data_IF_439258165383
#
_entry.id   IF_439258165383
#
_cell.length_a   1.000
_cell.length_b   1.000
_cell.length_c   1.000
_cell.angle_alpha   90.00
_cell.angle_beta   90.00
_cell.angle_gamma   90.00
#
_symmetry.space_group_name_H-M   'P 1'
#
loop_
_entity.id
_entity.type
_entity.pdbx_description
1 polymer ?
#
# COMPACT_ATOMS: atom_id res chain seq x y z
N UNK A 1 2.04 -13.49 -32.08
CA UNK A 1 2.25 -12.61 -30.89
C UNK A 1 1.59 -13.52 -29.55
N UNK A 2 2.74 -14.39 -28.98
CA UNK A 2 1.81 -15.11 -27.53
C UNK A 2 0.78 -14.13 -26.93
N UNK A 3 0.07 -14.56 -26.36
CA UNK A 3 -0.74 -13.87 -25.22
C UNK A 3 0.36 -13.68 -23.63
N UNK A 4 0.50 -13.23 -23.73
CA UNK A 4 1.30 -12.70 -22.24
C UNK A 4 0.63 -12.88 -21.07
N UNK A 5 -0.04 -13.79 -20.59
CA UNK A 5 -0.32 -14.31 -19.39
C UNK A 5 0.31 -13.50 -17.97
N UNK A 6 -0.20 -11.96 -18.11
CA UNK A 6 0.83 -11.33 -17.31
C UNK A 6 -0.51 -11.35 -16.20
N UNK A 7 0.20 -12.19 -14.74
CA UNK A 7 0.01 -12.07 -13.91
C UNK A 7 -0.19 -11.11 -13.13
N UNK A 8 -0.66 -10.26 -13.34
CA UNK A 8 -1.11 -8.83 -12.78
C UNK A 8 -1.59 -8.91 -11.25
N UNK A 9 -0.62 -8.36 -10.44
CA UNK A 9 -1.00 -8.71 -9.30
C UNK A 9 -2.12 -7.68 -9.05
N UNK A 10 -3.14 -8.31 -8.38
CA UNK A 10 -3.90 -7.62 -7.56
C UNK A 10 -3.68 -7.07 -6.15
N UNK A 11 -3.69 -5.71 -6.42
CA UNK A 11 -3.61 -5.07 -4.76
C UNK A 11 -4.82 -4.30 -4.61
N UNK A 12 -5.11 -4.53 -3.48
CA UNK A 12 -6.31 -4.34 -2.40
C UNK A 12 -5.28 -3.32 -1.20
N UNK A 13 -6.04 -2.46 -1.11
CA UNK A 13 -6.00 -1.16 -0.48
C UNK A 13 -6.71 -0.92 0.63
N UNK A 14 -6.64 -1.11 1.80
CA UNK A 14 -7.18 -0.76 2.83
C UNK A 14 -7.04 0.78 3.82
N UNK A 15 -7.56 1.42 3.90
CA UNK A 15 -7.47 3.07 4.52
C UNK A 15 -7.93 2.46 5.71
N UNK A 16 -7.31 3.36 6.83
CA UNK A 16 -7.90 3.33 7.89
C UNK A 16 -9.89 4.22 8.22
N UNK A 17 -10.37 3.74 9.08
CA UNK A 17 -11.77 4.05 9.19
C UNK A 17 -11.24 5.72 9.73
N UNK A 18 -12.26 6.67 9.49
CA UNK A 18 -12.56 8.05 9.82
C UNK A 18 -12.15 8.08 11.16
N UNK A 19 -12.97 7.86 11.79
CA UNK A 19 -13.57 7.07 13.20
C UNK A 19 -11.69 7.04 14.19
N UNK A 20 -11.62 6.14 13.41
CA UNK A 20 -9.93 5.79 14.20
C UNK A 20 -8.91 6.61 13.71
N UNK A 21 -9.05 7.88 12.82
CA UNK A 21 -7.95 8.85 12.29
C UNK A 21 -8.36 10.31 13.14
N UNK A 22 -9.49 10.20 14.03
CA UNK A 22 -9.90 11.01 14.69
C UNK A 22 -9.58 10.80 16.66
N UNK A 23 -9.43 9.53 16.66
CA UNK A 23 -9.32 9.34 17.86
C UNK A 23 -8.15 8.52 18.60
N UNK A 24 -7.42 8.35 17.22
CA UNK A 24 -6.09 7.38 17.65
C UNK A 24 -5.32 8.40 16.66
N UNK A 25 -3.99 8.61 18.05
CA UNK A 25 -2.40 9.10 17.36
C UNK A 25 -1.88 8.49 16.51
N UNK A 26 -2.21 6.98 16.23
CA UNK A 26 -1.27 6.35 14.93
C UNK A 26 -2.36 6.00 14.13
N UNK A 27 -2.27 5.91 12.83
CA UNK A 27 -3.47 5.03 11.92
C UNK A 27 -2.56 4.25 11.44
N UNK A 28 -2.93 2.89 10.57
CA UNK A 28 -2.77 1.89 9.99
C UNK A 28 -3.11 1.67 8.87
N UNK A 29 -2.44 2.05 8.09
CA UNK A 29 -3.23 1.68 6.54
C UNK A 29 -2.44 -0.02 5.80
N UNK A 30 -3.59 -0.74 4.94
CA UNK A 30 -3.12 -2.09 5.16
C UNK A 30 -3.24 -2.06 3.38
N UNK A 31 -1.78 -2.77 2.95
CA UNK A 31 -2.07 -2.95 1.21
C UNK A 31 -1.28 -4.25 1.14
N UNK A 32 -2.78 -5.10 0.30
CA UNK A 32 -2.36 -6.79 0.38
C UNK A 32 -2.38 -6.88 -1.40
N UNK A 33 -1.03 -7.17 -1.69
CA UNK A 33 -1.13 -7.34 -2.86
C UNK A 33 -1.03 -9.21 -3.11
N UNK A 34 -1.97 -9.36 -3.86
CA UNK A 34 -1.78 -10.70 -4.17
C UNK A 34 -0.85 -11.29 -5.83
N UNK A 35 -0.39 -11.88 -5.43
CA UNK A 35 0.76 -11.97 -6.60
C UNK A 35 1.50 -13.02 -6.32
N UNK A 36 1.88 -14.29 -7.70
CA UNK A 36 2.84 -14.93 -7.64
C UNK A 36 4.00 -15.11 -7.13
N UNK A 37 4.58 -14.07 -7.00
CA UNK A 37 5.90 -13.57 -6.92
C UNK A 37 6.01 -12.81 -5.64
N UNK A 38 7.33 -12.67 -4.95
CA UNK A 38 7.40 -11.85 -3.92
C UNK A 38 7.63 -10.33 -4.88
N UNK A 39 6.91 -9.48 -4.64
CA UNK A 39 6.69 -7.90 -4.93
C UNK A 39 7.28 -6.99 -4.31
N UNK A 40 7.89 -6.23 -4.74
CA UNK A 40 8.42 -5.22 -3.78
C UNK A 40 7.39 -4.41 -3.73
N UNK A 41 6.88 -4.04 -2.52
CA UNK A 41 5.73 -3.20 -2.34
C UNK A 41 6.63 -1.76 -2.01
N UNK A 42 5.64 -0.39 -2.34
CA UNK A 42 6.44 0.57 -1.68
C UNK A 42 5.38 1.42 -1.58
N UNK A 43 5.48 2.42 -1.05
CA UNK A 43 4.55 3.39 -0.38
C UNK A 43 4.68 4.87 -0.61
N UNK A 44 3.69 5.38 -1.55
CA UNK A 44 3.50 6.67 -1.70
C UNK A 44 2.27 7.97 -1.14
N UNK A 45 2.70 8.54 -0.22
CA UNK A 45 1.90 10.20 0.36
C UNK A 45 1.33 10.84 -0.54
N UNK A 46 0.49 11.34 -1.22
CA UNK A 46 0.44 12.21 -2.10
C UNK A 46 1.48 12.64 -3.16
N UNK A 47 2.05 11.42 -3.93
CA UNK A 47 2.82 10.97 -4.45
C UNK A 47 3.97 10.96 -4.16
N UNK A 48 5.05 11.56 -2.99
CA UNK A 48 5.84 11.59 -2.03
C UNK A 48 6.09 10.47 -1.26
N UNK A 49 7.88 9.93 -1.32
CA UNK A 49 8.04 8.81 -0.63
C UNK A 49 7.51 8.75 1.25
N UNK A 50 7.20 8.01 1.82
CA UNK A 50 7.47 8.18 2.90
C UNK A 50 8.35 9.02 4.07
N UNK A 51 8.06 9.67 4.81
CA UNK A 51 9.27 10.30 5.91
C UNK A 51 9.63 9.28 6.59
N UNK A 52 10.99 9.29 7.47
CA UNK A 52 11.11 8.58 8.37
C UNK A 52 10.28 7.96 10.06
N UNK A 53 9.68 9.00 10.14
CA UNK A 53 8.26 8.98 10.72
C UNK A 53 7.47 7.86 10.62
N UNK A 54 7.48 7.22 9.35
CA UNK A 54 6.23 6.16 8.85
C UNK A 54 7.09 5.09 8.68
N UNK A 55 6.25 4.32 9.62
CA UNK A 55 6.62 2.34 9.84
C UNK A 55 5.77 1.78 8.87
N UNK A 56 6.79 1.44 7.99
CA UNK A 56 6.13 0.66 6.85
C UNK A 56 6.78 -1.04 7.41
N UNK A 57 5.79 -1.75 7.65
CA UNK A 57 6.12 -3.46 7.80
C UNK A 57 5.34 -4.09 6.59
N UNK A 58 6.04 -5.01 5.81
CA UNK A 58 5.97 -5.53 4.55
C UNK A 58 6.58 -7.07 5.21
N UNK A 59 5.01 -8.01 4.82
CA UNK A 59 5.03 -9.41 5.17
C UNK A 59 4.73 -10.01 3.74
N UNK A 60 5.71 -11.33 3.36
CA UNK A 60 5.33 -11.86 2.47
C UNK A 60 4.43 -13.47 2.82
N UNK A 61 3.24 -12.96 2.85
CA UNK A 61 2.60 -14.26 3.69
C UNK A 61 2.75 -15.67 2.53
N UNK A 62 3.07 -16.67 3.17
CA UNK A 62 3.05 -18.46 2.22
C UNK A 62 1.95 -18.21 1.53
N UNK A 63 0.63 -18.18 1.29
CA UNK A 63 -0.49 -17.85 -0.01
C UNK A 63 0.24 -17.16 -1.22
N UNK A 64 1.34 -16.53 -1.47
CA UNK A 64 1.48 -15.78 -2.88
C UNK A 64 0.81 -14.43 -2.52
N UNK A 65 1.00 -13.42 -1.72
CA UNK A 65 0.32 -12.87 -0.82
C UNK A 65 1.54 -12.10 -0.34
N UNK A 66 1.49 -10.36 -0.01
CA UNK A 66 2.37 -9.59 0.49
C UNK A 66 1.63 -8.53 1.33
N UNK A 67 1.48 -8.65 2.19
CA UNK A 67 0.44 -7.36 3.12
C UNK A 67 2.02 -6.28 3.85
N UNK A 68 1.49 -5.38 3.27
CA UNK A 68 2.16 -4.10 4.03
C UNK A 68 1.19 -3.22 5.07
N UNK A 69 1.85 -3.16 5.89
CA UNK A 69 1.20 -2.05 7.01
C UNK A 69 1.73 -1.00 7.16
N UNK A 70 1.52 0.23 6.60
CA UNK A 70 1.41 1.76 6.82
C UNK A 70 1.40 1.64 8.29
N UNK A 71 2.36 2.31 9.37
CA UNK A 71 1.66 3.16 10.24
C UNK A 71 2.16 4.36 10.03
N UNK A 72 1.40 5.76 10.39
CA UNK A 72 1.74 7.23 10.76
C UNK A 72 0.86 7.55 11.14
N UNK A 73 1.36 9.17 11.71
CA UNK A 73 0.25 9.55 13.09
C UNK A 73 -0.69 10.20 12.68
N UNK A 74 -1.52 10.01 13.03
CA UNK A 74 -3.56 10.81 12.37
C UNK A 74 -2.94 12.01 12.23
N UNK A 75 -2.04 12.74 12.27
CA UNK A 75 -1.75 14.22 12.07
C UNK A 75 -1.34 14.42 10.65
N UNK A 76 -0.75 13.01 10.33
CA UNK A 76 0.14 13.51 9.50
C UNK A 76 -0.69 12.90 7.84
N UNK A 77 -1.79 11.80 8.28
CA UNK A 77 -3.00 11.24 7.65
C UNK A 77 -3.79 12.31 7.22
N UNK A 78 -4.19 13.22 8.56
CA UNK A 78 -5.31 13.97 7.94
C UNK A 78 -4.63 15.38 7.12
N UNK A 79 -3.40 15.45 6.85
CA UNK A 79 -3.20 16.41 5.77
C UNK A 79 -2.75 15.73 4.80
N UNK A 80 -2.98 14.44 4.44
CA UNK A 80 -2.43 13.59 3.36
C UNK A 80 -4.20 13.51 2.22
N UNK A 81 -4.19 13.90 1.12
CA UNK A 81 -5.08 13.97 0.05
C UNK A 81 -5.49 12.10 -0.43
N UNK A 82 -4.21 11.84 -0.41
CA UNK A 82 -3.93 10.31 -1.47
C UNK A 82 -2.94 9.37 -1.06
N UNK A 83 -2.90 8.52 -0.91
CA UNK A 83 -1.85 7.04 -0.43
C UNK A 83 -1.99 6.33 -1.79
N UNK A 84 -1.07 6.19 -2.08
CA UNK A 84 -0.78 5.25 -2.94
C UNK A 84 -0.17 3.75 -2.88
N UNK A 85 -0.16 2.75 -3.08
CA UNK A 85 0.49 1.51 -2.78
C UNK A 85 0.79 0.79 -4.51
N UNK A 86 2.36 0.76 -4.15
CA UNK A 86 3.14 -0.07 -5.38
C UNK A 86 3.83 -1.39 -5.43
N UNK A 87 3.40 -2.00 -6.06
CA UNK A 87 3.76 -3.42 -5.87
C UNK A 87 4.87 -3.35 -7.51
N UNK A 88 6.15 -3.53 -7.31
CA UNK A 88 6.85 -4.03 -8.68
C UNK A 88 7.67 -5.55 -8.30
N UNK A 89 7.55 -5.72 -9.78
CA UNK A 89 8.67 -7.21 -9.71
C UNK A 89 9.44 -7.55 -10.84
N UNK A 90 10.36 -8.18 -11.30
CA UNK A 90 10.78 -8.46 -12.53
C UNK A 90 10.08 -8.97 -13.88
N UNK A 91 9.10 -10.19 -12.97
CA UNK A 91 8.21 -10.77 -13.88
C UNK A 91 6.55 -10.51 -13.83
N UNK A 92 6.36 -9.16 -13.89
CA UNK A 92 5.44 -8.22 -14.19
C UNK A 92 5.30 -6.71 -14.13
N UNK A 93 4.55 -5.89 -14.95
CA UNK A 93 4.28 -4.81 -14.74
C UNK A 93 4.19 -3.94 -13.66
N UNK A 94 4.86 -3.03 -13.01
CA UNK A 94 4.80 -2.63 -11.90
C UNK A 94 2.88 -1.94 -11.52
N UNK A 95 2.48 -1.96 -10.80
CA UNK A 95 1.10 -2.17 -10.21
C UNK A 95 1.02 -0.84 -9.52
N UNK A 96 0.20 -0.27 -9.27
CA UNK A 96 -0.08 0.71 -8.11
C UNK A 96 -1.40 0.67 -7.96
N UNK A 97 -2.05 1.37 -6.66
CA UNK A 97 -3.48 1.32 -6.39
C UNK A 97 -3.41 2.67 -5.14
N UNK A 98 -4.11 3.48 -5.84
CA UNK A 98 -4.04 4.75 -5.11
C UNK A 98 -5.45 4.92 -4.15
N UNK A 99 -5.73 4.90 -3.15
CA UNK A 99 -6.47 5.92 -2.19
C UNK A 99 -6.61 6.83 -1.93
N UNK A 100 -7.69 7.51 -2.34
CA UNK A 100 -8.24 9.21 -1.47
C UNK A 100 -8.38 8.78 0.00
N UNK A 101 -7.67 9.68 0.91
CA UNK A 101 -7.69 9.58 2.63
C UNK A 101 -8.60 11.26 2.92
N UNK A 102 -8.37 11.85 2.31
CA UNK A 102 -9.15 12.74 2.36
C UNK A 102 -10.57 12.73 2.42
N UNK A 103 -11.02 12.97 3.78
CA UNK A 103 -12.72 13.01 4.33
C UNK A 103 -13.14 14.32 4.35
#
# INVERSE_FOLDING_TARGET
AFPSSTSTPSIHLETPRFRTVMTQTDVIATCVVHSAYDAKVTWLLDGKVPTSKTLVNQHSSTTQSISSNLTLPSSQWKTLNTITCRAEHRCFNPTHKTSNVKG
#
